data_IF_733797924141
#
_entry.id   IF_733797924141
#
_cell.length_a   1.000
_cell.length_b   1.000
_cell.length_c   1.000
_cell.angle_alpha   90.00
_cell.angle_beta   90.00
_cell.angle_gamma   90.00
#
_symmetry.space_group_name_H-M   'P 1'
#
loop_
_entity.id
_entity.type
_entity.pdbx_description
1 polymer ?
#
# COMPACT_ATOMS: atom_id res chain seq x y z
N UNK A 1 -18.59 15.46 -5.00
CA UNK A 1 -18.34 14.32 -4.93
C UNK A 1 -17.32 13.83 -3.92
N UNK A 2 -17.27 12.84 -3.46
CA UNK A 2 -16.84 11.77 -2.96
C UNK A 2 -15.47 11.43 -3.55
N UNK A 3 -14.27 11.86 -2.56
CA UNK A 3 -13.32 11.18 -3.22
C UNK A 3 -12.67 10.53 -2.27
N UNK A 4 -12.01 9.25 -2.23
CA UNK A 4 -11.88 8.37 -1.67
C UNK A 4 -9.78 7.90 -2.09
N UNK A 5 -8.90 7.62 -0.90
CA UNK A 5 -7.93 7.69 -0.67
C UNK A 5 -7.28 6.28 -0.11
N UNK A 6 -7.19 5.36 -1.38
CA UNK A 6 -6.31 4.37 -0.61
C UNK A 6 -5.17 3.56 0.15
N UNK A 7 -5.06 3.59 0.73
CA UNK A 7 -3.13 2.89 0.93
C UNK A 7 -3.35 1.41 1.37
N UNK A 8 -2.84 1.09 0.94
CA UNK A 8 -2.69 -0.37 0.79
C UNK A 8 -0.92 -1.18 1.57
N UNK A 9 -1.09 -2.12 2.44
CA UNK A 9 0.25 -1.79 2.79
C UNK A 9 0.42 -3.58 2.93
N UNK A 10 1.78 -3.79 2.29
CA UNK A 10 2.41 -5.38 2.04
C UNK A 10 3.45 -5.53 2.65
N UNK A 11 3.66 -6.72 3.44
CA UNK A 11 4.98 -7.22 4.06
C UNK A 11 5.91 -6.94 2.77
N UNK A 12 7.62 -6.37 3.34
CA UNK A 12 8.22 -6.96 2.72
C UNK A 12 9.45 -8.27 2.86
N UNK A 13 9.37 -8.96 1.64
CA UNK A 13 10.51 -9.91 2.21
C UNK A 13 12.12 -9.68 2.66
N UNK A 14 12.53 -10.12 3.88
CA UNK A 14 13.78 -9.86 4.74
C UNK A 14 14.77 -10.27 3.93
N UNK A 15 14.61 -11.01 2.85
CA UNK A 15 16.11 -11.69 2.54
C UNK A 15 16.76 -10.93 0.76
N UNK A 16 15.28 -10.20 0.54
CA UNK A 16 15.91 -9.76 -0.89
C UNK A 16 15.23 -8.16 -0.85
N UNK A 17 15.09 -7.83 0.17
CA UNK A 17 14.33 -6.33 0.41
C UNK A 17 13.25 -5.89 -0.37
N UNK A 18 12.85 -6.68 -1.53
CA UNK A 18 11.90 -6.44 -2.54
C UNK A 18 10.25 -6.87 -1.54
N UNK A 19 9.46 -6.33 -1.95
CA UNK A 19 7.74 -6.31 -2.01
C UNK A 19 6.96 -7.17 -2.74
N UNK A 20 6.15 -8.05 -2.60
CA UNK A 20 5.01 -8.42 -3.86
C UNK A 20 4.10 -7.58 -3.48
N UNK A 21 3.42 -6.43 -3.99
CA UNK A 21 2.84 -5.27 -3.46
C UNK A 21 1.39 -6.10 -4.16
N UNK A 22 0.27 -6.58 -3.34
CA UNK A 22 -0.73 -7.63 -3.66
C UNK A 22 -1.77 -6.96 -4.09
N UNK A 23 -2.20 -6.31 -3.22
CA UNK A 23 -3.43 -5.68 -2.79
C UNK A 23 -4.06 -5.09 -4.05
N UNK A 24 -3.25 -4.39 -4.85
CA UNK A 24 -4.28 -3.83 -6.16
C UNK A 24 -4.69 -4.68 -7.22
N UNK A 25 -4.39 -5.69 -7.35
CA UNK A 25 -4.43 -6.81 -7.76
C UNK A 25 -6.25 -7.32 -7.65
N UNK A 26 -6.37 -7.16 -6.33
CA UNK A 26 -8.04 -7.32 -5.71
C UNK A 26 -8.81 -6.62 -6.33
N UNK A 27 -8.53 -5.14 -6.65
CA UNK A 27 -8.82 -4.41 -6.47
C UNK A 27 -10.01 -3.34 -7.91
N UNK A 28 -10.85 -4.15 -8.18
CA UNK A 28 -11.43 -3.95 -9.37
C UNK A 28 -11.83 -2.74 -10.13
N UNK A 29 -12.55 -1.85 -8.63
CA UNK A 29 -12.93 -0.45 -8.48
C UNK A 29 -12.69 0.50 -8.73
N UNK A 30 -11.30 0.64 -8.81
CA UNK A 30 -10.52 1.70 -8.51
C UNK A 30 -9.62 2.55 -9.51
N UNK A 31 -10.45 1.62 -11.26
CA UNK A 31 -10.39 2.76 -11.71
C UNK A 31 -11.26 3.57 -11.88
N UNK A 32 -11.15 4.99 -11.53
CA UNK A 32 -12.10 5.89 -11.02
C UNK A 32 -11.43 7.39 -11.09
N UNK A 33 -12.05 8.37 -11.59
CA UNK A 33 -11.21 9.72 -11.28
C UNK A 33 -10.71 10.19 -10.04
N UNK A 34 -12.37 9.82 -8.93
CA UNK A 34 -12.41 10.30 -7.75
C UNK A 34 -11.18 9.35 -6.61
N UNK A 35 -10.53 8.26 -7.44
CA UNK A 35 -10.23 7.04 -6.70
C UNK A 35 -8.88 7.05 -6.47
N UNK A 36 -7.70 7.16 -5.48
CA UNK A 36 -6.46 7.30 -5.37
C UNK A 36 -6.27 6.08 -4.76
N UNK A 37 -5.44 5.16 -5.28
CA UNK A 37 -4.94 3.98 -4.96
C UNK A 37 -2.91 4.23 -4.55
N UNK A 38 -2.50 3.86 -3.59
CA UNK A 38 -1.02 3.53 -3.48
C UNK A 38 -1.05 2.19 -2.50
N UNK A 39 0.02 1.85 -3.40
CA UNK A 39 0.72 0.18 -2.24
C UNK A 39 1.87 0.62 -1.78
N UNK A 40 2.24 0.25 -0.50
CA UNK A 40 3.29 0.27 0.37
C UNK A 40 3.99 -0.78 0.57
N UNK A 41 5.33 -0.80 0.40
CA UNK A 41 5.88 -2.02 1.48
C UNK A 41 5.96 -1.72 3.32
N UNK A 42 6.08 -2.37 3.94
CA UNK A 42 6.57 -2.36 5.20
C UNK A 42 8.12 -1.48 5.28
N UNK A 43 8.52 -1.90 4.33
CA UNK A 43 10.57 -2.10 4.38
C UNK A 43 11.62 -2.68 6.05
N UNK A 44 10.74 -2.36 6.74
CA UNK A 44 11.34 -2.67 7.99
C UNK A 44 10.81 -4.17 8.32
N UNK A 45 11.20 -5.10 9.17
CA UNK A 45 11.03 -6.61 9.43
C UNK A 45 10.02 -6.52 10.56
N UNK A 46 8.60 -7.11 10.65
CA UNK A 46 7.81 -7.28 12.04
C UNK A 46 7.06 -6.12 12.47
N UNK A 47 7.26 -5.24 11.55
CA UNK A 47 6.00 -3.65 11.59
C UNK A 47 4.80 -4.21 10.37
N UNK A 48 3.70 -3.67 10.82
CA UNK A 48 2.79 -3.88 9.93
C UNK A 48 2.39 -2.65 8.98
N UNK A 49 2.82 -1.12 9.72
CA UNK A 49 2.68 0.01 9.49
C UNK A 49 4.29 0.65 8.96
N UNK A 50 4.32 1.34 7.38
CA UNK A 50 5.52 2.13 6.53
C UNK A 50 5.70 2.57 8.29
N UNK A 51 6.95 2.97 7.92
CA UNK A 51 8.10 4.01 9.46
C UNK A 51 7.96 5.68 9.23
N UNK A 52 7.17 5.88 7.96
CA UNK A 52 6.78 7.14 7.53
C UNK A 52 5.03 7.55 7.14
N UNK A 53 4.18 6.68 7.85
CA UNK A 53 2.97 6.74 7.82
C UNK A 53 2.37 8.01 8.88
N UNK A 54 2.75 8.11 9.66
CA UNK A 54 2.55 9.46 10.61
C UNK A 54 2.84 10.53 10.57
N UNK A 55 4.57 10.97 8.96
CA UNK A 55 4.50 12.04 8.58
C UNK A 55 3.59 12.52 7.64
N UNK A 56 2.65 11.68 6.67
CA UNK A 56 1.96 12.01 5.54
C UNK A 56 0.62 12.98 6.35
#
# INVERSE_FOLDING_TARGET
ALKIAILAVDPSRRKTGGALLGDRIRMNAIDHPNIYMRSLATRVSGNEIPEHLEDA
#
